data_IF_674006757542
#
_entry.id   IF_674006757542
#
_cell.length_a   1.000
_cell.length_b   1.000
_cell.length_c   1.000
_cell.angle_alpha   90.00
_cell.angle_beta   90.00
_cell.angle_gamma   90.00
#
_symmetry.space_group_name_H-M   'P 1'
#
loop_
_entity.id
_entity.type
_entity.pdbx_description
1 polymer ?
#
# COMPACT_ATOMS: atom_id res chain seq x y z
N UNK A 1 14.07 3.74 37.43
CA UNK A 1 12.45 3.08 36.76
C UNK A 1 11.96 1.44 37.38
N UNK A 2 12.05 1.52 38.90
CA UNK A 2 11.15 0.52 39.55
C UNK A 2 9.77 0.53 39.15
N UNK A 3 9.17 -0.13 38.92
CA UNK A 3 7.80 -0.82 38.83
C UNK A 3 6.36 -0.32 37.74
N UNK A 4 7.15 -0.26 36.59
CA UNK A 4 6.02 -0.35 35.45
C UNK A 4 5.78 -1.74 34.71
N UNK A 5 4.44 -2.75 35.63
CA UNK A 5 3.72 -3.72 35.20
C UNK A 5 3.25 -3.48 33.66
N UNK A 6 3.75 -4.17 32.97
CA UNK A 6 3.08 -4.29 31.17
C UNK A 6 1.69 -5.72 31.40
N UNK A 7 0.86 -5.39 31.36
CA UNK A 7 -0.05 -6.43 30.71
C UNK A 7 -0.77 -6.34 29.42
N UNK A 8 0.42 -7.27 29.22
CA UNK A 8 0.10 -7.47 27.48
C UNK A 8 -1.32 -8.83 27.06
N UNK A 9 -2.17 -8.38 26.10
CA UNK A 9 -3.37 -9.57 26.16
C UNK A 9 -3.43 -9.65 24.45
N UNK A 10 -3.71 -10.61 24.43
CA UNK A 10 -3.78 -11.32 22.68
C UNK A 10 -5.10 -12.03 22.18
N UNK A 11 -5.67 -12.42 21.14
CA UNK A 11 -6.26 -13.27 21.01
C UNK A 11 -5.52 -14.08 19.53
N UNK A 12 -5.21 -15.63 19.78
CA UNK A 12 -4.65 -15.91 18.55
C UNK A 12 -5.48 -16.47 17.38
N UNK A 13 -5.83 -15.70 16.56
CA UNK A 13 -6.22 -16.15 15.28
C UNK A 13 -5.62 -15.53 14.24
N UNK A 14 -5.46 -15.92 13.10
CA UNK A 14 -4.76 -15.14 11.52
C UNK A 14 -5.33 -14.54 11.60
N UNK A 15 -4.20 -13.27 11.30
CA UNK A 15 -4.85 -11.62 10.99
C UNK A 15 -3.95 -10.39 11.68
N UNK A 16 -4.34 -9.25 12.00
CA UNK A 16 -4.40 -7.84 12.61
C UNK A 16 -4.60 -8.83 14.27
N UNK A 17 -3.49 -8.17 14.97
CA UNK A 17 -4.12 -8.24 16.51
C UNK A 17 -3.68 -7.09 16.88
N UNK A 18 -4.97 -6.86 17.74
CA UNK A 18 -4.73 -5.50 18.18
C UNK A 18 -3.93 -5.56 19.78
N UNK A 19 -3.17 -5.13 20.07
CA UNK A 19 -2.34 -5.12 21.05
C UNK A 19 -3.14 -4.08 22.26
N UNK A 20 -3.89 -4.05 23.53
CA UNK A 20 -4.24 -3.26 24.46
C UNK A 20 -2.94 -3.14 25.34
N UNK A 21 -2.41 -1.64 25.66
CA UNK A 21 -2.03 -1.56 26.70
C UNK A 21 -2.14 -0.26 27.57
N UNK A 22 -2.03 -0.72 28.89
CA UNK A 22 -2.53 0.04 30.04
C UNK A 22 -1.15 0.23 31.05
N UNK A 23 -0.58 1.27 31.35
CA UNK A 23 0.60 1.04 32.83
C UNK A 23 -0.14 2.00 34.01
N UNK A 24 0.38 2.30 34.70
CA UNK A 24 0.78 2.94 36.07
C UNK A 24 2.24 3.31 36.49
N UNK A 25 2.05 4.15 37.44
CA UNK A 25 3.09 4.78 37.85
C UNK A 25 3.35 4.15 39.26
N UNK A 26 2.45 4.08 39.82
CA UNK A 26 2.48 3.02 41.32
C UNK A 26 1.94 1.74 41.24
N UNK A 27 2.61 1.23 41.70
CA UNK A 27 2.36 -0.34 41.95
C UNK A 27 1.29 -0.83 42.64
N UNK A 28 0.32 -1.81 42.30
CA UNK A 28 -1.01 -2.02 42.70
C UNK A 28 -0.80 -2.52 43.67
N UNK A 29 -1.39 -2.44 44.83
CA UNK A 29 -2.00 -2.65 45.99
C UNK A 29 -2.29 -4.54 46.24
N UNK A 30 -2.21 -5.13 45.22
CA UNK A 30 -2.65 -6.31 45.29
C UNK A 30 -3.12 -6.55 43.27
N UNK A 31 -3.45 -8.21 43.16
CA UNK A 31 -3.35 -8.44 41.67
C UNK A 31 -4.82 -8.22 41.48
N UNK A 32 -5.77 -7.87 42.96
CA UNK A 32 -7.36 -7.75 42.60
C UNK A 32 -7.87 -6.51 42.80
N UNK A 33 -6.46 -5.41 43.19
CA UNK A 33 -6.71 -4.26 43.08
C UNK A 33 -5.73 -3.45 42.31
N UNK A 34 -6.39 -3.20 41.12
CA UNK A 34 -5.41 -2.60 40.19
C UNK A 34 -6.36 -1.08 39.90
N UNK A 35 -5.13 0.09 40.50
CA UNK A 35 -6.17 1.77 40.16
C UNK A 35 -6.72 2.10 38.79
N UNK A 36 -7.07 2.41 38.75
CA UNK A 36 -7.89 3.30 37.08
C UNK A 36 -6.53 3.63 36.50
N UNK A 37 -5.91 3.36 35.16
CA UNK A 37 -5.43 4.39 34.08
C UNK A 37 -5.36 5.23 34.05
N UNK A 38 -4.44 6.70 33.67
CA UNK A 38 -5.17 7.91 33.03
C UNK A 38 -5.17 7.55 31.89
N UNK A 39 -6.01 8.56 30.94
CA UNK A 39 -6.16 8.57 29.27
C UNK A 39 -4.86 8.24 28.77
N UNK A 40 -4.03 8.76 29.53
CA UNK A 40 -2.60 8.83 28.93
C UNK A 40 -1.40 7.88 28.81
N UNK A 41 -1.61 6.88 29.43
CA UNK A 41 -1.33 5.65 30.05
C UNK A 41 -2.16 4.44 29.77
N UNK A 42 -2.51 4.77 28.58
CA UNK A 42 -3.38 3.61 27.98
C UNK A 42 -3.30 3.76 26.73
N UNK A 43 -3.53 2.53 25.96
CA UNK A 43 -3.98 2.85 24.23
C UNK A 43 -4.13 1.75 23.76
N UNK A 44 -4.37 1.56 22.41
CA UNK A 44 -4.34 -0.11 21.29
C UNK A 44 -3.54 0.57 20.45
N UNK A 45 -2.73 -0.76 19.78
CA UNK A 45 -2.10 -1.21 18.60
C UNK A 45 -2.35 -1.78 18.10
N UNK A 46 -2.32 -1.79 16.90
CA UNK A 46 -2.60 -3.02 15.71
C UNK A 46 -1.46 -3.34 15.39
N UNK A 47 -0.91 -4.56 15.18
CA UNK A 47 0.52 -5.31 15.15
C UNK A 47 -0.08 -6.61 14.52
N UNK A 48 1.07 -7.30 13.57
CA UNK A 48 1.01 -8.74 13.30
C UNK A 48 2.32 -9.64 13.89
N UNK A 49 1.34 -10.24 15.16
CA UNK A 49 1.93 -11.24 16.01
C UNK A 49 2.78 -12.46 15.52
N UNK A 50 2.07 -12.50 14.52
CA UNK A 50 2.50 -14.14 13.84
C UNK A 50 3.50 -14.00 12.68
N UNK A 51 4.28 -12.83 12.40
CA UNK A 51 5.27 -12.14 11.84
C UNK A 51 6.60 -12.37 12.39
N UNK A 52 6.58 -13.63 13.45
CA UNK A 52 8.14 -13.97 13.79
C UNK A 52 8.67 -14.55 13.35
N UNK A 53 9.43 -13.67 12.40
CA UNK A 53 10.96 -13.80 11.89
C UNK A 53 10.55 -13.81 10.41
N UNK A 54 10.38 -12.70 9.96
CA UNK A 54 10.64 -12.58 8.42
C UNK A 54 11.73 -12.81 8.16
N UNK A 55 12.53 -13.51 7.32
CA UNK A 55 13.72 -13.76 6.52
C UNK A 55 13.61 -12.49 5.38
N UNK A 56 13.83 -11.27 5.76
CA UNK A 56 14.16 -9.92 5.19
C UNK A 56 15.71 -9.97 4.07
N UNK A 57 14.71 -10.56 2.93
CA UNK A 57 16.27 -10.92 2.08
C UNK A 57 17.31 -9.49 2.03
N UNK A 58 18.58 -9.98 2.10
CA UNK A 58 19.77 -9.06 2.05
C UNK A 58 19.38 -8.57 0.47
N UNK A 59 19.66 -7.70 0.28
CA UNK A 59 19.89 -6.57 -0.87
C UNK A 59 20.99 -7.00 -1.03
N UNK A 60 20.93 -7.28 -2.53
CA UNK A 60 22.85 -7.75 -3.51
C UNK A 60 23.31 -6.62 -3.17
N UNK A 61 24.43 -6.55 -3.70
CA UNK A 61 25.63 -5.44 -3.58
C UNK A 61 25.55 -4.19 -5.23
N UNK A 62 24.69 -5.29 -5.78
CA UNK A 62 24.51 -3.98 -6.84
C UNK A 62 23.03 -3.39 -7.26
N UNK A 63 22.66 -3.18 -5.60
CA UNK A 63 21.24 -3.00 -5.70
C UNK A 63 21.52 -1.01 -6.11
N UNK A 64 20.15 -0.58 -6.84
CA UNK A 64 19.76 0.60 -6.89
C UNK A 64 18.52 1.44 -6.59
N UNK A 65 19.01 2.24 -6.87
CA UNK A 65 17.04 2.94 -6.57
C UNK A 65 16.54 4.21 -7.32
N UNK A 66 15.51 4.29 -7.70
CA UNK A 66 15.05 5.61 -7.96
C UNK A 66 13.56 6.10 -7.23
N UNK A 67 13.10 6.88 -7.26
CA UNK A 67 12.33 7.06 -6.57
C UNK A 67 10.32 8.03 -7.63
N UNK A 68 9.69 7.50 -7.01
CA UNK A 68 8.62 8.46 -7.45
C UNK A 68 7.63 8.96 -6.72
N UNK A 69 8.06 10.67 -6.33
CA UNK A 69 7.81 11.16 -5.83
C UNK A 69 7.08 12.20 -5.99
N UNK A 70 6.10 12.87 -5.01
CA UNK A 70 5.36 14.20 -5.43
C UNK A 70 6.49 15.39 -4.98
N UNK A 71 6.34 16.60 -5.36
CA UNK A 71 7.22 17.52 -5.68
C UNK A 71 7.18 18.95 -4.84
N UNK A 72 7.19 19.18 -3.57
CA UNK A 72 6.59 19.79 -3.04
C UNK A 72 5.25 20.28 -3.23
N UNK A 73 4.28 19.30 -3.23
CA UNK A 73 2.93 19.45 -3.94
C UNK A 73 2.16 20.26 -2.87
N UNK A 74 1.19 21.44 -2.90
CA UNK A 74 0.74 22.12 -1.56
C UNK A 74 -0.64 21.53 -1.65
N UNK A 75 -1.17 20.85 -0.76
CA UNK A 75 -2.75 20.68 -0.23
C UNK A 75 -3.81 21.21 0.08
N UNK A 76 -4.66 20.99 -0.48
CA UNK A 76 -5.93 21.79 -0.29
C UNK A 76 -6.31 21.37 0.98
N UNK A 77 -7.14 22.12 1.92
CA UNK A 77 -7.58 22.23 3.03
C UNK A 77 -9.14 20.78 3.29
N UNK A 78 -9.28 20.40 1.84
CA UNK A 78 -10.06 19.86 1.83
C UNK A 78 -9.70 17.97 3.08
N UNK A 79 -10.64 17.69 3.64
CA UNK A 79 -10.66 16.57 4.46
C UNK A 79 -9.71 15.24 3.82
N UNK A 80 -10.61 15.56 1.88
CA UNK A 80 -9.84 13.67 1.51
C UNK A 80 -9.63 14.61 0.15
N UNK A 81 -8.34 13.85 0.05
CA UNK A 81 -7.54 14.66 -1.63
C UNK A 81 -6.83 13.44 -2.05
N UNK A 82 -6.70 13.56 -3.33
CA UNK A 82 -6.17 12.52 -4.18
C UNK A 82 -5.81 13.33 -5.24
N UNK A 83 -4.12 13.05 -4.94
CA UNK A 83 -3.07 13.59 -5.60
C UNK A 83 -2.87 12.68 -6.82
N UNK A 84 -2.01 13.17 -8.12
CA UNK A 84 -1.52 12.39 -8.91
C UNK A 84 -0.62 12.83 -9.96
N UNK A 85 0.94 11.70 -10.24
CA UNK A 85 1.98 12.69 -10.69
C UNK A 85 2.09 11.50 -11.88
N UNK A 86 2.60 12.03 -12.69
CA UNK A 86 3.00 11.26 -14.27
C UNK A 86 4.24 11.08 -13.86
N UNK A 87 5.05 9.80 -14.14
CA UNK A 87 6.48 9.43 -13.75
C UNK A 87 7.09 8.43 -15.23
N UNK A 88 8.19 8.61 -15.80
CA UNK A 88 8.98 7.43 -16.40
C UNK A 88 9.95 6.55 -15.82
N UNK A 89 9.33 5.38 -15.94
CA UNK A 89 10.51 4.22 -15.67
C UNK A 89 12.19 5.12 -15.50
N UNK A 90 13.27 4.25 -15.37
CA UNK A 90 14.69 4.84 -15.86
C UNK A 90 15.26 3.92 -16.70
N UNK A 91 15.51 5.23 -17.92
CA UNK A 91 15.85 4.48 -19.11
C UNK A 91 16.99 3.45 -18.64
N UNK A 92 16.82 2.12 -18.78
CA UNK A 92 17.73 1.00 -18.66
C UNK A 92 18.54 0.47 -19.90
N UNK A 93 19.47 -0.03 -19.98
CA UNK A 93 20.20 -0.65 -21.21
C UNK A 93 20.12 -1.78 -21.87
N UNK A 94 19.88 -2.75 -20.15
CA UNK A 94 19.59 -4.03 -20.23
C UNK A 94 18.33 -4.29 -19.01
N UNK A 95 18.07 -5.21 -18.93
CA UNK A 95 16.94 -6.24 -17.97
C UNK A 95 17.19 -5.74 -16.76
N UNK A 96 16.79 -5.09 -15.60
CA UNK A 96 17.09 -5.45 -13.72
C UNK A 96 15.60 -5.69 -13.15
N UNK A 97 15.64 -6.49 -11.72
CA UNK A 97 14.56 -6.71 -11.31
C UNK A 97 14.22 -5.75 -10.29
N UNK A 98 13.02 -5.18 -10.16
CA UNK A 98 12.73 -4.47 -8.71
C UNK A 98 12.80 -5.97 -7.53
N UNK A 99 12.85 -5.40 -6.50
CA UNK A 99 13.06 -6.36 -5.51
C UNK A 99 12.92 -5.73 -4.03
N UNK A 100 12.29 -4.32 -4.00
CA UNK A 100 12.10 -4.36 -2.58
C UNK A 100 11.67 -2.80 -3.28
N UNK A 101 10.38 -2.28 -2.28
CA UNK A 101 9.45 -1.24 -2.76
C UNK A 101 9.41 -0.62 -1.10
N UNK A 102 9.85 0.56 -0.73
CA UNK A 102 9.64 1.24 0.47
C UNK A 102 8.84 2.43 0.15
N UNK A 103 8.03 2.49 1.29
CA UNK A 103 7.10 4.19 1.63
C UNK A 103 8.32 5.82 1.34
N UNK A 104 8.27 6.53 0.73
CA UNK A 104 8.71 8.19 1.37
C UNK A 104 8.03 8.30 1.75
N UNK A 105 7.69 9.09 3.32
CA UNK A 105 6.58 9.86 3.96
C UNK A 105 7.61 11.36 3.71
N UNK A 106 7.20 12.25 3.60
CA UNK A 106 7.39 13.44 4.16
C UNK A 106 7.20 13.95 5.42
N UNK A 107 8.27 13.59 5.91
CA UNK A 107 8.38 14.28 7.37
C UNK A 107 7.00 15.30 8.11
N UNK A 108 6.19 14.65 9.11
CA UNK A 108 5.25 15.81 9.89
C UNK A 108 3.97 15.78 8.69
N UNK A 109 3.94 14.64 7.56
CA UNK A 109 2.60 14.32 6.95
C UNK A 109 2.16 12.51 7.55
N UNK A 110 3.52 12.20 8.44
CA UNK A 110 2.77 11.07 8.50
C UNK A 110 1.73 10.55 9.06
N UNK A 111 0.14 11.19 9.59
CA UNK A 111 -0.61 11.58 10.37
C UNK A 111 -1.63 11.82 8.96
N UNK A 112 -1.20 12.57 7.94
CA UNK A 112 -2.04 12.53 6.68
C UNK A 112 -1.88 12.03 5.65
N UNK A 113 -0.83 11.57 5.36
CA UNK A 113 -0.36 10.62 4.17
C UNK A 113 -1.29 8.88 4.15
N UNK A 114 -2.26 8.62 3.39
CA UNK A 114 -3.50 7.46 3.91
C UNK A 114 -3.00 6.44 3.09
N UNK A 115 -2.99 6.42 1.81
CA UNK A 115 -2.45 5.30 0.76
C UNK A 115 -2.02 6.03 -0.13
N UNK A 116 -0.64 5.02 -0.91
CA UNK A 116 -0.20 5.52 -2.13
C UNK A 116 -0.86 4.11 -3.29
N UNK A 117 -0.89 4.34 -4.76
CA UNK A 117 -1.47 3.63 -5.27
C UNK A 117 -0.30 3.69 -7.12
N UNK A 118 0.45 2.69 -7.40
CA UNK A 118 1.13 2.99 -8.33
C UNK A 118 0.36 2.50 -9.90
N UNK A 119 -0.06 2.93 -10.91
CA UNK A 119 -0.42 1.88 -11.84
C UNK A 119 0.63 2.22 -13.11
N UNK A 120 0.74 1.05 -13.77
CA UNK A 120 1.28 1.11 -15.09
C UNK A 120 0.42 1.71 -16.25
N UNK A 121 1.17 2.47 -17.07
CA UNK A 121 0.32 2.87 -18.49
C UNK A 121 0.98 2.32 -19.52
N UNK A 122 -0.03 2.16 -20.56
CA UNK A 122 0.02 1.69 -21.90
C UNK A 122 1.25 2.10 -22.57
N UNK A 123 2.15 1.29 -23.31
CA UNK A 123 2.59 1.62 -23.99
C UNK A 123 2.45 3.05 -25.39
N UNK A 124 1.65 3.46 -25.52
CA UNK A 124 0.61 4.54 -26.07
C UNK A 124 0.49 5.71 -25.51
N UNK A 125 0.93 5.42 -24.32
CA UNK A 125 0.75 7.06 -23.21
C UNK A 125 1.58 8.08 -23.98
N UNK A 126 0.80 9.09 -24.09
CA UNK A 126 0.76 10.52 -24.98
C UNK A 126 2.23 10.87 -24.22
N UNK A 127 3.33 11.24 -24.50
CA UNK A 127 4.73 11.65 -24.46
C UNK A 127 4.13 13.41 -23.80
N UNK A 128 3.53 13.87 -24.33
CA UNK A 128 3.03 15.34 -24.05
C UNK A 128 2.42 15.40 -22.43
N UNK A 129 2.50 14.37 -22.23
CA UNK A 129 1.31 13.83 -20.49
C UNK A 129 2.40 13.64 -19.42
N UNK A 130 3.81 13.87 -19.78
CA UNK A 130 4.36 13.67 -18.97
C UNK A 130 4.64 14.70 -17.59
N UNK A 131 4.63 15.62 -17.89
CA UNK A 131 4.79 16.21 -16.76
C UNK A 131 3.37 16.49 -16.56
N UNK A 132 2.22 15.72 -16.26
CA UNK A 132 1.45 15.92 -15.80
C UNK A 132 1.11 15.98 -14.29
N UNK A 133 0.93 16.43 -13.37
CA UNK A 133 0.29 16.14 -11.95
C UNK A 133 -0.67 17.11 -11.24
N UNK A 134 -1.38 16.78 -10.57
CA UNK A 134 -2.91 17.13 -10.58
C UNK A 134 -3.78 16.64 -9.32
N UNK A 135 -4.75 17.27 -9.33
CA UNK A 135 -6.08 15.98 -8.59
C UNK A 135 -6.73 14.79 -9.41
N UNK A 136 -6.97 13.42 -8.69
CA UNK A 136 -7.76 12.71 -9.41
C UNK A 136 -8.81 13.03 -9.72
N UNK A 137 -9.60 12.67 -10.44
CA UNK A 137 -11.22 13.17 -10.43
C UNK A 137 -11.44 14.33 -10.89
N UNK A 138 -10.39 15.29 -11.37
CA UNK A 138 -10.71 16.78 -11.61
C UNK A 138 -11.03 16.74 -12.61
N UNK A 139 -11.74 17.81 -13.74
CA UNK A 139 -12.46 18.06 -15.07
C UNK A 139 -11.02 18.15 -15.92
N UNK A 140 -9.71 18.23 -15.39
CA UNK A 140 -8.70 18.57 -15.83
C UNK A 140 -7.93 17.58 -15.95
N UNK A 141 -8.11 16.68 -15.68
CA UNK A 141 -7.38 15.16 -15.72
C UNK A 141 -7.45 14.64 -17.35
N UNK A 142 -5.81 14.42 -17.80
CA UNK A 142 -5.96 13.95 -19.12
C UNK A 142 -6.56 12.66 -19.27
N UNK A 143 -7.01 12.37 -20.45
CA UNK A 143 -7.81 10.92 -20.46
C UNK A 143 -7.18 9.82 -20.15
N UNK A 144 -5.61 10.31 -21.10
CA UNK A 144 -4.48 8.85 -20.87
C UNK A 144 -4.37 8.47 -18.97
N UNK A 145 -3.98 9.57 -18.66
CA UNK A 145 -3.81 9.52 -17.09
C UNK A 145 -5.38 8.39 -16.27
N UNK A 146 -6.58 9.03 -16.37
CA UNK A 146 -7.83 8.63 -16.21
C UNK A 146 -7.54 7.07 -16.75
N UNK A 147 -7.10 6.62 -18.39
CA UNK A 147 -6.94 5.34 -18.41
C UNK A 147 -6.04 4.53 -17.86
N UNK A 148 -5.08 5.60 -17.60
CA UNK A 148 -3.77 4.47 -16.80
C UNK A 148 -4.73 3.90 -15.28
N UNK A 149 -5.27 4.83 -14.69
CA UNK A 149 -5.76 4.21 -13.38
C UNK A 149 -6.69 3.41 -12.68
N UNK A 150 -6.58 2.36 -12.14
CA UNK A 150 -7.53 1.28 -11.68
C UNK A 150 -7.03 -0.20 -11.64
N UNK A 151 -7.56 -1.03 -13.30
CA UNK A 151 -7.18 -2.50 -12.73
C UNK A 151 -5.49 -2.68 -13.24
N UNK A 152 -4.70 -1.65 -13.86
CA UNK A 152 -2.77 -1.58 -14.15
C UNK A 152 -2.23 -0.82 -12.65
N UNK A 153 -3.09 -1.33 -11.54
CA UNK A 153 -2.09 -1.23 -10.74
C UNK A 153 -0.74 -2.84 -10.33
N UNK A 154 0.25 -1.81 -10.10
CA UNK A 154 1.74 -2.32 -9.99
C UNK A 154 2.52 -2.02 -8.28
N UNK A 155 1.89 -1.27 -7.56
CA UNK A 155 2.62 -1.33 -5.85
C UNK A 155 0.92 -0.61 -5.58
N UNK A 156 1.29 -0.68 -4.22
CA UNK A 156 -0.03 -0.28 -3.11
C UNK A 156 1.08 -0.16 -1.52
N UNK A 157 0.82 0.91 -1.48
CA UNK A 157 1.04 0.96 0.10
C UNK A 157 -0.05 1.60 0.54
N UNK A 158 -0.20 1.61 2.46
CA UNK A 158 -1.46 2.48 3.61
C UNK A 158 -0.47 2.30 4.35
N UNK A 159 -1.46 3.24 5.54
CA UNK A 159 -1.27 3.75 6.41
C UNK A 159 -0.80 2.22 7.47
N UNK A 160 0.04 2.04 7.85
CA UNK A 160 0.70 1.00 8.72
C UNK A 160 1.18 -0.09 7.77
N UNK A 161 1.69 -0.08 6.73
CA UNK A 161 2.61 -0.83 5.51
C UNK A 161 4.20 -0.28 5.58
N UNK A 162 4.61 -0.99 6.02
CA UNK A 162 6.31 -1.35 6.06
C UNK A 162 6.67 -1.12 4.70
N UNK A 163 8.09 -1.30 4.38
CA UNK A 163 8.46 -2.12 3.12
C UNK A 163 8.28 -3.30 2.63
N UNK A 164 7.85 -3.32 1.27
CA UNK A 164 7.34 -4.55 0.66
C UNK A 164 8.82 -5.32 0.20
N UNK A 165 9.20 -6.14 0.77
CA UNK A 165 9.98 -7.33 -0.15
C UNK A 165 9.67 -7.98 -1.05
N UNK A 166 9.89 -8.47 -2.02
CA UNK A 166 10.11 -9.68 -2.60
C UNK A 166 10.62 -11.09 -2.69
N UNK A 167 10.22 -12.17 -2.62
CA UNK A 167 10.88 -13.38 -2.22
C UNK A 167 11.82 -13.70 -3.06
N UNK A 168 13.26 -14.27 -2.29
CA UNK A 168 14.36 -14.27 -3.44
C UNK A 168 14.20 -14.39 -4.97
N UNK A 169 13.47 -15.09 -5.17
CA UNK A 169 13.15 -15.83 -6.39
C UNK A 169 12.23 -14.89 -7.57
N UNK A 170 11.93 -13.89 -6.98
CA UNK A 170 10.65 -13.19 -7.86
C UNK A 170 11.11 -11.41 -7.88
N UNK A 171 10.85 -10.99 -8.87
CA UNK A 171 11.54 -9.28 -8.80
C UNK A 171 10.55 -8.73 -10.29
N UNK A 172 10.31 -7.79 -10.10
CA UNK A 172 9.34 -7.00 -10.65
C UNK A 172 10.32 -6.79 -11.85
N UNK A 173 10.24 -7.12 -13.23
CA UNK A 173 11.18 -7.04 -14.35
C UNK A 173 10.73 -5.24 -14.76
N UNK A 174 11.92 -4.66 -14.87
CA UNK A 174 12.14 -3.62 -16.00
C UNK A 174 13.17 -3.10 -17.22
N UNK A 175 13.31 -2.38 -17.90
CA UNK A 175 14.75 -2.21 -18.55
C UNK A 175 13.74 -3.57 -19.48
N UNK A 176 13.26 -3.99 -19.70
CA UNK A 176 13.21 -4.63 -21.22
C UNK A 176 12.09 -4.21 -22.09
N UNK A 177 11.80 -4.70 -23.54
CA UNK A 177 10.81 -3.96 -24.90
C UNK A 177 9.31 -3.89 -23.43
N UNK A 178 9.01 -4.96 -22.94
CA UNK A 178 7.44 -4.99 -21.96
C UNK A 178 7.28 -5.02 -20.86
N UNK A 179 8.33 -4.20 -20.36
CA UNK A 179 8.53 -3.28 -18.89
C UNK A 179 7.69 -2.26 -19.45
N UNK A 180 7.12 -2.07 -17.96
CA UNK A 180 6.63 -0.91 -17.63
C UNK A 180 7.55 0.72 -18.18
N UNK A 181 6.92 1.59 -18.73
CA UNK A 181 7.58 2.94 -19.53
C UNK A 181 7.11 4.04 -18.36
N UNK A 182 6.30 4.13 -18.18
CA UNK A 182 5.16 5.43 -17.64
C UNK A 182 4.47 4.50 -16.20
N UNK A 183 4.14 5.07 -15.50
CA UNK A 183 3.64 5.42 -14.13
C UNK A 183 2.84 6.65 -13.79
N UNK A 184 1.66 6.31 -13.10
CA UNK A 184 1.07 7.56 -12.74
C UNK A 184 0.68 6.96 -10.83
N UNK A 185 1.55 7.58 -10.63
CA UNK A 185 1.18 7.58 -8.31
C UNK A 185 0.15 8.84 -8.73
N UNK A 186 -0.91 7.45 -7.53
CA UNK A 186 -1.91 8.27 -6.62
C UNK A 186 -1.71 8.42 -5.54
N UNK A 187 -1.70 9.19 -4.78
CA UNK A 187 -1.37 9.54 -3.20
C UNK A 187 -2.76 10.02 -2.87
N UNK A 188 -3.57 9.40 -2.12
CA UNK A 188 -4.91 9.72 -0.69
C UNK A 188 -4.32 10.28 0.13
N UNK A 189 -4.44 11.47 0.56
CA UNK A 189 -4.61 12.29 1.73
C UNK A 189 -5.98 12.58 2.93
N UNK A 190 -5.71 11.70 4.18
CA UNK A 190 -6.78 12.41 4.93
C UNK A 190 -6.66 13.79 5.95
N UNK A 191 -6.87 14.65 5.77
CA UNK A 191 -6.53 15.75 6.30
C UNK A 191 -7.43 16.32 6.94
N UNK A 192 -7.78 15.09 8.16
CA UNK A 192 -8.99 15.04 9.25
C UNK A 192 -9.24 16.54 9.89
N UNK A 193 -8.15 17.45 10.15
CA UNK A 193 -8.23 18.57 10.55
C UNK A 193 -8.06 19.69 10.01
N UNK A 194 -8.72 19.40 8.23
CA UNK A 194 -8.46 20.60 7.36
C UNK A 194 -7.51 21.35 7.35
N UNK A 195 -5.95 21.13 7.76
CA UNK A 195 -4.95 22.04 8.07
C UNK A 195 -4.78 22.87 6.92
N UNK A 196 -4.75 24.13 6.43
CA UNK A 196 -4.03 24.66 5.74
C UNK A 196 -2.57 24.33 5.18
N UNK A 197 -1.82 24.64 4.15
CA UNK A 197 -0.45 24.93 4.13
C UNK A 197 0.71 23.56 4.03
N UNK A 198 -0.21 22.68 4.09
CA UNK A 198 0.83 21.42 3.86
C UNK A 198 1.58 21.49 2.58
N UNK A 199 2.75 20.66 2.87
CA UNK A 199 3.47 20.55 1.72
C UNK A 199 4.03 19.28 1.50
N UNK A 200 3.70 18.56 0.33
CA UNK A 200 4.45 16.86 0.54
C UNK A 200 5.15 16.86 -0.81
N UNK A 201 6.27 16.09 -0.12
CA UNK A 201 6.75 15.33 -1.39
C UNK A 201 6.97 13.63 -1.23
N UNK A 202 5.81 13.04 -0.90
CA UNK A 202 5.64 11.82 -0.25
C UNK A 202 5.69 10.92 -1.71
N UNK A 203 5.97 9.45 -1.38
CA UNK A 203 6.12 8.12 -2.93
C UNK A 203 6.42 7.61 -2.34
N UNK A 204 7.00 6.99 -3.31
CA UNK A 204 7.32 5.47 -3.22
C UNK A 204 9.07 5.20 -4.17
N UNK A 205 9.85 4.61 -3.34
CA UNK A 205 10.98 4.11 -3.55
C UNK A 205 11.10 2.68 -4.11
N UNK A 206 11.67 2.44 -5.33
CA UNK A 206 11.63 1.12 -5.89
C UNK A 206 13.28 0.74 -5.77
N UNK A 207 13.80 -0.68 -5.39
CA UNK A 207 15.65 -1.03 -5.49
C UNK A 207 14.79 -1.82 -6.46
N UNK A 208 16.40 -1.90 -7.33
CA UNK A 208 16.21 -3.21 -8.51
C UNK A 208 18.07 -3.22 -8.54
N UNK A 209 18.01 -4.66 -9.14
CA UNK A 209 19.29 -5.50 -8.87
C UNK A 209 19.36 -5.80 -10.38
N UNK A 210 20.95 -5.75 -10.74
CA UNK A 210 20.88 -6.70 -11.84
C UNK A 210 21.08 -8.42 -11.74
N UNK A 211 20.67 -8.58 -10.99
CA UNK A 211 20.89 -10.02 -10.75
C UNK A 211 19.27 -10.60 -10.79
N UNK A 212 19.14 -10.93 -11.53
CA UNK A 212 18.13 -11.62 -12.36
C UNK A 212 17.09 -12.70 -11.93
N UNK A 213 16.21 -12.60 -11.34
CA UNK A 213 14.60 -13.69 -10.89
C UNK A 213 14.57 -14.17 -11.53
N UNK A 214 13.61 -15.62 -11.31
CA UNK A 214 13.42 -16.15 -11.94
C UNK A 214 11.74 -16.18 -12.46
N UNK A 215 11.28 -15.53 -11.33
CA UNK A 215 9.34 -15.37 -11.37
C UNK A 215 9.49 -14.22 -11.82
N UNK A 216 9.07 -13.01 -12.89
CA UNK A 216 8.91 -11.70 -13.14
C UNK A 216 8.06 -11.31 -13.64
N UNK A 217 6.78 -12.27 -14.42
CA UNK A 217 5.81 -11.80 -14.79
C UNK A 217 4.81 -11.66 -13.45
N UNK A 218 4.39 -10.38 -13.16
CA UNK A 218 3.51 -10.39 -11.89
C UNK A 218 2.17 -9.56 -11.79
N UNK A 219 0.95 -10.47 -11.24
CA UNK A 219 -0.20 -9.55 -11.66
C UNK A 219 -0.44 -9.00 -10.67
N UNK A 220 -1.24 -8.32 -10.32
CA UNK A 220 -1.93 -7.46 -8.94
C UNK A 220 -3.39 -8.24 -9.58
N UNK A 221 -4.00 -8.89 -8.45
CA UNK A 221 -5.03 -9.34 -8.83
C UNK A 221 -5.80 -8.69 -7.80
N UNK A 222 -6.49 -7.46 -7.91
CA UNK A 222 -7.61 -6.62 -7.33
C UNK A 222 -8.82 -8.26 -7.32
N UNK A 223 -9.06 -8.47 -6.23
CA UNK A 223 -10.97 -8.97 -5.83
C UNK A 223 -11.62 -8.37 -5.00
N UNK A 224 -12.63 -7.86 -5.11
CA UNK A 224 -13.65 -7.09 -4.42
C UNK A 224 -14.69 -6.25 -5.00
N UNK A 225 -15.92 -6.24 -4.18
CA UNK A 225 -17.27 -6.25 -4.74
C UNK A 225 -17.14 -4.57 -4.75
N UNK A 226 -17.70 -4.06 -5.94
CA UNK A 226 -18.24 -3.00 -5.81
C UNK A 226 -19.47 -2.61 -5.22
N UNK A 227 -19.50 -2.02 -3.71
CA UNK A 227 -20.55 -1.61 -2.94
C UNK A 227 -21.03 -0.85 -3.87
N UNK A 228 -22.55 -1.26 -4.22
CA UNK A 228 -23.22 -0.46 -5.21
C UNK A 228 -24.17 0.62 -4.00
N UNK A 229 -24.33 1.89 -4.25
CA UNK A 229 -25.13 3.12 -3.14
C UNK A 229 -25.90 2.71 -3.25
N UNK A 230 -27.20 1.66 -3.88
CA UNK A 230 -28.28 1.06 -3.18
C UNK A 230 -28.24 0.29 -2.42
N UNK A 231 -26.64 -0.57 -1.57
CA UNK A 231 -26.72 -1.37 -0.23
C UNK A 231 -26.61 -0.40 0.87
N UNK A 232 -26.65 0.99 0.86
CA UNK A 232 -26.27 1.85 2.16
C UNK A 232 -27.67 1.84 2.88
N UNK A 233 -28.76 1.37 2.65
CA UNK A 233 -29.96 1.58 3.42
C UNK A 233 -30.19 1.09 4.67
N UNK A 234 -29.66 0.12 5.12
CA UNK A 234 -30.07 -1.05 6.42
C UNK A 234 -28.44 -0.63 7.46
N UNK A 235 -28.95 1.03 8.07
CA UNK A 235 -27.58 1.06 8.54
C UNK A 235 -27.70 0.93 10.19
N UNK A 236 -28.46 -0.48 10.25
CA UNK A 236 -28.46 -1.16 11.93
C UNK A 236 -28.30 -2.74 11.87
N UNK A 237 -26.76 -2.96 11.16
CA UNK A 237 -26.04 -4.33 11.48
C UNK A 237 -25.19 -4.41 12.15
N UNK A 238 -24.73 -5.03 13.25
CA UNK A 238 -23.68 -5.13 14.00
C UNK A 238 -22.71 -5.97 13.07
N UNK A 239 -23.07 -6.73 12.37
CA UNK A 239 -21.81 -7.41 11.19
C UNK A 239 -22.89 -7.39 9.71
N UNK A 240 -21.80 -7.43 8.86
CA UNK A 240 -22.61 -7.38 7.40
C UNK A 240 -21.70 -8.11 6.40
N UNK A 241 -21.70 -9.02 5.90
CA UNK A 241 -20.52 -10.20 4.81
C UNK A 241 -20.92 -9.17 3.23
N UNK A 242 -19.77 -8.97 2.58
CA UNK A 242 -19.83 -9.03 1.54
C UNK A 242 -19.10 -9.79 0.59
N UNK A 243 -19.24 -10.31 -0.46
CA UNK A 243 -18.84 -11.26 -0.86
C UNK A 243 -18.31 -10.57 -2.41
N UNK A 244 -17.42 -11.44 -3.01
CA UNK A 244 -16.78 -10.87 -4.35
C UNK A 244 -15.80 -11.49 -5.11
N UNK A 245 -16.38 -12.36 -6.19
CA UNK A 245 -16.16 -13.72 -7.27
C UNK A 245 -15.37 -13.02 -8.09
N UNK A 246 -14.15 -14.09 -8.51
CA UNK A 246 -13.34 -14.11 -9.51
C UNK A 246 -14.18 -15.45 -10.30
N UNK A 247 -14.83 -14.91 -11.21
CA UNK A 247 -15.44 -16.22 -12.52
C UNK A 247 -14.44 -16.62 -13.40
N UNK A 248 -14.46 -18.03 -13.68
CA UNK A 248 -13.57 -18.79 -14.79
C UNK A 248 -13.29 -17.46 -16.02
N UNK A 249 -14.25 -17.23 -16.59
CA UNK A 249 -14.31 -16.51 -18.09
C UNK A 249 -13.55 -15.15 -17.60
N UNK A 250 -13.60 -14.56 -16.51
CA UNK A 250 -12.54 -13.16 -15.89
C UNK A 250 -10.78 -13.75 -15.86
N UNK A 251 -11.09 -14.39 -15.04
CA UNK A 251 -9.96 -15.55 -14.76
C UNK A 251 -8.88 -16.60 -16.00
N UNK A 252 -9.41 -16.59 -17.17
CA UNK A 252 -8.84 -17.42 -18.17
C UNK A 252 -8.36 -16.86 -19.11
N UNK A 253 -8.56 -15.19 -19.64
CA UNK A 253 -7.81 -14.29 -20.07
C UNK A 253 -6.69 -13.87 -19.14
N UNK A 254 -6.52 -13.78 -18.05
CA UNK A 254 -5.65 -13.53 -17.19
C UNK A 254 -4.58 -14.20 -17.13
N UNK A 255 -5.08 -15.38 -17.34
CA UNK A 255 -3.95 -16.32 -17.32
C UNK A 255 -3.29 -17.23 -18.34
N UNK A 256 -3.77 -16.71 -19.74
CA UNK A 256 -3.44 -17.10 -20.75
C UNK A 256 -2.32 -16.55 -20.68
N UNK A 257 -1.29 -17.53 -21.11
CA UNK A 257 0.46 -17.70 -21.89
C UNK A 257 1.36 -17.63 -20.26
N UNK A 258 0.42 -18.20 -19.27
CA UNK A 258 1.15 -18.47 -18.01
C UNK A 258 1.95 -19.52 -18.41
N UNK A 259 3.46 -19.87 -17.77
CA UNK A 259 4.50 -20.98 -17.62
C UNK A 259 4.12 -21.92 -17.10
N UNK A 260 3.12 -21.70 -16.01
CA UNK A 260 2.79 -22.71 -14.75
C UNK A 260 1.93 -23.63 -15.70
N UNK A 261 2.84 -24.73 -14.26
CA UNK A 261 1.64 -26.37 -14.64
C UNK A 261 0.40 -25.82 -14.57
N UNK A 262 -0.29 -26.40 -15.63
CA UNK A 262 -1.96 -26.06 -15.41
C UNK A 262 -2.09 -24.61 -15.96
N UNK A 263 -1.95 -23.76 -16.62
CA UNK A 263 -1.93 -22.45 -16.66
C UNK A 263 -1.87 -21.79 -15.54
N UNK A 264 -1.79 -21.92 -14.48
CA UNK A 264 -2.08 -21.19 -13.15
C UNK A 264 -1.47 -20.01 -12.70
N UNK A 265 -1.73 -19.66 -11.73
CA UNK A 265 -0.32 -18.69 -10.88
C UNK A 265 0.01 -18.73 -9.38
N UNK A 266 0.98 -18.40 -8.77
CA UNK A 266 1.16 -18.43 -7.46
C UNK A 266 1.05 -17.38 -6.60
N UNK A 267 0.28 -16.91 -5.81
CA UNK A 267 0.04 -16.31 -5.09
C UNK A 267 0.96 -16.12 -3.81
N UNK A 268 1.91 -14.92 -4.03
CA UNK A 268 2.90 -14.84 -2.26
C UNK A 268 2.54 -13.58 -1.70
N UNK A 269 1.74 -12.61 -2.32
CA UNK A 269 1.35 -11.96 -1.15
C UNK A 269 -0.31 -11.45 -1.67
N UNK A 270 -0.61 -10.90 -0.57
CA UNK A 270 -2.41 -10.19 -0.01
C UNK A 270 -2.16 -8.86 0.64
N UNK A 271 -3.26 -8.07 -0.14
CA UNK A 271 -2.73 -6.50 0.33
C UNK A 271 -4.58 -6.43 0.58
N UNK A 272 -4.94 -6.34 2.18
CA UNK A 272 -6.73 -6.22 2.15
C UNK A 272 -6.63 -4.72 2.64
N UNK A 273 -8.03 -4.54 2.01
CA UNK A 273 -8.47 -3.30 1.78
C UNK A 273 -9.90 -2.84 2.49
N UNK A 274 -9.77 -2.34 3.10
CA UNK A 274 -11.32 -2.09 3.13
C UNK A 274 -11.85 -0.34 3.55
N UNK A 275 -12.64 0.64 4.10
CA UNK A 275 -13.04 1.76 4.50
C UNK A 275 -13.26 1.94 6.09
N UNK A 276 -13.35 2.50 6.77
CA UNK A 276 -13.87 3.01 8.06
C UNK A 276 -14.67 1.74 8.77
N UNK A 277 -15.57 0.91 8.15
CA UNK A 277 -16.24 0.30 8.43
C UNK A 277 -15.86 -1.41 8.21
N UNK A 278 -14.52 -1.77 7.97
CA UNK A 278 -14.63 -3.32 7.50
C UNK A 278 -13.29 -3.61 8.77
#
# INVERSE_FOLDING_TARGET
>A
MEGADIVIGWVKDGGNNQLIYAFHTDDPSSENDIPQHDPKSRGARSTYLLNSGENVPALPDDTKTFNFTNNKTVLSTKRTIYTYRVFEFPKLQKRHDIIQIDPIIQEGNEGVVHHMLLYECSDDFPRSNLSWEGTMYSPDMPPAVIGCSGASMIAGWAVGGQSFYYPEHVGFAIGTHDSPKIAVLEIHYDNYEQKPGIVDSSGLRFHYTSQLKKVTRLVFFLLGGKCPRRWSSHLIKISWQTEGYCVEECTAEGMKGSTLPGGGIRIFSSLLHTHLAG
#
